data_IF_277800227175
#
_entry.id   IF_277800227175
#
_cell.length_a   1.000
_cell.length_b   1.000
_cell.length_c   1.000
_cell.angle_alpha   90.00
_cell.angle_beta   90.00
_cell.angle_gamma   90.00
#
_symmetry.space_group_name_H-M   'P 1'
#
loop_
_entity.id
_entity.type
_entity.pdbx_description
1 polymer ?
#
# COMPACT_ATOMS: atom_id res chain seq x y z
N UNK A 1 -21.68 -20.02 -3.21
CA UNK A 1 -22.86 -19.28 -2.86
C UNK A 1 -22.58 -19.15 -1.12
N UNK A 2 -22.50 -19.50 -0.39
CA UNK A 2 -22.61 -19.61 0.85
C UNK A 2 -21.76 -18.26 1.69
N UNK A 3 -20.40 -17.48 0.86
CA UNK A 3 -19.78 -16.74 1.00
C UNK A 3 -20.48 -14.99 1.16
N UNK A 4 -21.00 -15.12 0.16
CA UNK A 4 -22.02 -14.25 -0.07
C UNK A 4 -22.91 -13.53 0.57
N UNK A 5 -23.60 -14.68 1.02
CA UNK A 5 -24.71 -14.57 1.90
C UNK A 5 -23.88 -13.96 3.51
N UNK A 6 -22.66 -14.76 4.15
CA UNK A 6 -21.74 -13.75 4.89
C UNK A 6 -21.84 -12.75 5.00
N UNK A 7 -21.30 -12.19 4.12
CA UNK A 7 -20.77 -10.70 3.83
C UNK A 7 -21.49 -9.53 4.10
N UNK A 8 -23.02 -10.24 3.04
CA UNK A 8 -24.04 -9.21 3.55
C UNK A 8 -24.40 -8.98 4.92
N UNK A 9 -24.90 -10.55 5.31
CA UNK A 9 -25.08 -10.76 6.67
C UNK A 9 -24.23 -9.75 7.84
N UNK A 10 -23.11 -9.70 7.55
CA UNK A 10 -21.86 -8.75 8.52
C UNK A 10 -22.25 -7.13 8.41
N UNK A 11 -22.36 -6.61 7.19
CA UNK A 11 -22.97 -5.43 6.82
C UNK A 11 -24.34 -5.13 7.47
N UNK A 12 -24.85 -5.92 7.86
CA UNK A 12 -26.40 -5.34 8.08
C UNK A 12 -26.55 -5.19 9.79
N UNK A 13 -25.58 -6.13 10.22
CA UNK A 13 -25.15 -5.88 11.78
C UNK A 13 -25.51 -5.00 12.26
N UNK A 14 -24.53 -3.99 11.97
CA UNK A 14 -24.90 -2.65 12.87
C UNK A 14 -26.39 -1.88 12.71
N UNK A 15 -26.88 -2.02 11.63
CA UNK A 15 -27.49 -1.51 11.83
C UNK A 15 -29.70 -2.42 11.85
N UNK A 16 -29.17 -3.71 12.34
CA UNK A 16 -30.30 -4.12 13.18
C UNK A 16 -29.56 -4.11 14.68
N UNK A 17 -28.48 -3.95 15.16
CA UNK A 17 -28.41 -3.43 16.79
C UNK A 17 -29.15 -1.86 17.32
N UNK A 18 -28.84 -1.14 15.90
CA UNK A 18 -29.43 0.29 16.07
C UNK A 18 -30.79 0.11 16.41
N UNK A 19 -31.66 -0.53 15.13
CA UNK A 19 -32.87 -0.65 15.59
C UNK A 19 -33.28 -1.36 16.41
N UNK A 20 -32.78 -2.36 17.57
CA UNK A 20 -33.52 -3.20 18.34
C UNK A 20 -33.23 -2.21 19.22
N UNK A 21 -31.72 -1.67 19.61
CA UNK A 21 -31.23 -0.77 20.54
C UNK A 21 -32.30 0.42 20.48
N UNK A 22 -32.63 0.90 19.91
CA UNK A 22 -33.46 2.18 19.50
C UNK A 22 -34.88 1.43 20.58
N UNK A 23 -35.33 0.79 19.68
CA UNK A 23 -36.80 0.25 20.19
C UNK A 23 -36.72 -0.24 21.86
N UNK A 24 -35.34 -0.73 22.48
CA UNK A 24 -35.58 -0.96 23.67
C UNK A 24 -35.27 0.27 24.65
N UNK A 25 -34.62 0.90 23.89
CA UNK A 25 -34.46 2.44 25.15
C UNK A 25 -36.02 3.15 25.05
N UNK A 26 -36.34 3.73 23.88
CA UNK A 26 -37.56 4.04 23.25
C UNK A 26 -38.58 3.49 24.15
N UNK A 27 -39.34 2.00 24.20
CA UNK A 27 -39.86 1.52 25.22
C UNK A 27 -39.76 1.58 26.33
N UNK A 28 -38.48 1.47 26.83
CA UNK A 28 -38.60 1.63 28.42
C UNK A 28 -38.71 2.84 28.87
N UNK A 29 -38.18 4.10 27.97
CA UNK A 29 -38.56 5.35 28.60
C UNK A 29 -40.08 5.69 28.58
N UNK A 30 -40.77 4.91 27.52
CA UNK A 30 -42.61 5.22 27.00
C UNK A 30 -42.98 4.57 28.20
N UNK A 31 -42.59 3.40 28.83
CA UNK A 31 -43.70 2.38 29.67
C UNK A 31 -42.95 2.97 31.10
N UNK A 32 -42.23 3.68 31.38
CA UNK A 32 -41.19 4.16 32.32
C UNK A 32 -42.71 4.80 33.50
N UNK A 33 -42.64 4.71 34.58
CA UNK A 33 -43.77 5.21 35.16
C UNK A 33 -43.63 6.76 35.51
N UNK A 34 -44.52 7.54 35.60
CA UNK A 34 -44.57 8.87 35.80
C UNK A 34 -43.25 9.86 36.76
N UNK A 35 -43.66 9.13 37.95
CA UNK A 35 -42.66 9.52 39.06
C UNK A 35 -41.26 9.31 39.10
N UNK A 36 -40.97 8.58 38.41
CA UNK A 36 -39.30 7.76 37.93
C UNK A 36 -38.78 9.16 36.67
N UNK A 37 -38.88 8.92 35.96
CA UNK A 37 -39.37 10.19 34.86
C UNK A 37 -38.95 12.00 35.61
N UNK A 38 -39.90 12.08 36.30
CA UNK A 38 -39.69 13.09 37.08
C UNK A 38 -39.09 13.23 37.90
N UNK A 39 -38.62 12.37 38.73
CA UNK A 39 -37.63 11.73 39.94
C UNK A 39 -36.28 12.49 39.17
N UNK A 40 -36.16 11.60 38.13
CA UNK A 40 -34.92 11.78 37.23
C UNK A 40 -34.59 12.69 36.90
N UNK A 41 -35.29 13.91 36.02
CA UNK A 41 -35.58 14.97 35.72
C UNK A 41 -35.11 16.18 36.77
N UNK A 42 -35.79 15.85 37.76
CA UNK A 42 -35.13 16.48 39.00
C UNK A 42 -33.75 16.32 39.38
N UNK A 43 -33.40 15.46 39.76
CA UNK A 43 -32.00 15.01 39.94
C UNK A 43 -30.92 15.61 39.05
N UNK A 44 -31.27 15.71 38.05
CA UNK A 44 -30.46 15.87 36.77
C UNK A 44 -30.06 17.22 36.60
N UNK A 45 -30.97 18.02 37.26
CA UNK A 45 -31.48 19.68 37.05
C UNK A 45 -31.69 20.10 35.71
N UNK A 46 -32.18 18.94 34.75
CA UNK A 46 -32.45 19.68 33.30
C UNK A 46 -33.21 20.53 33.00
N UNK A 47 -34.49 20.31 34.47
CA UNK A 47 -35.94 21.68 34.57
C UNK A 47 -34.89 23.43 35.16
N UNK A 48 -33.70 23.09 35.16
CA UNK A 48 -32.70 24.24 35.36
C UNK A 48 -32.75 24.90 34.40
N UNK A 49 -32.38 24.61 33.37
CA UNK A 49 -31.37 24.66 31.60
C UNK A 49 -33.25 25.02 30.71
N UNK A 50 -33.92 24.19 30.62
CA UNK A 50 -35.34 24.15 30.24
C UNK A 50 -36.73 24.21 30.80
N UNK A 51 -36.74 25.54 31.10
CA UNK A 51 -38.31 25.87 32.07
C UNK A 51 -39.06 24.87 31.43
N UNK A 52 -39.25 24.80 30.10
CA UNK A 52 -40.54 23.83 29.25
C UNK A 52 -40.19 22.40 29.49
N UNK A 53 -39.00 22.40 30.66
CA UNK A 53 -39.26 20.73 30.84
C UNK A 53 -39.66 20.57 32.46
N UNK A 54 -40.11 21.79 33.14
CA UNK A 54 -40.98 21.44 34.23
C UNK A 54 -42.46 20.60 34.56
N UNK A 55 -42.16 19.58 35.55
CA UNK A 55 -43.17 18.81 35.75
C UNK A 55 -44.57 19.37 35.58
N UNK A 56 -46.10 19.21 35.52
CA UNK A 56 -45.75 17.61 34.74
C UNK A 56 -45.69 17.51 33.73
N UNK A 57 -44.87 15.61 33.47
CA UNK A 57 -44.23 16.13 31.97
C UNK A 57 -45.89 14.94 31.32
N UNK A 58 -46.36 16.14 30.52
CA UNK A 58 -47.14 15.17 29.34
C UNK A 58 -46.79 14.11 28.96
N UNK A 59 -47.97 13.47 28.02
CA UNK A 59 -47.57 12.83 26.89
C UNK A 59 -46.71 12.92 25.66
N UNK A 60 -46.54 13.92 25.39
CA UNK A 60 -46.00 14.53 24.19
C UNK A 60 -44.71 15.06 24.67
N UNK A 61 -44.43 15.41 26.02
CA UNK A 61 -42.66 15.23 26.22
C UNK A 61 -42.35 13.53 26.22
N UNK A 62 -42.96 12.61 26.92
CA UNK A 62 -42.53 11.29 27.05
C UNK A 62 -42.38 10.69 25.86
N UNK A 63 -43.37 11.05 24.84
CA UNK A 63 -43.04 10.64 23.60
C UNK A 63 -41.73 11.22 23.19
N UNK A 64 -41.29 12.67 23.19
CA UNK A 64 -40.05 13.31 22.64
C UNK A 64 -38.56 12.53 23.30
N UNK A 65 -38.72 12.28 24.34
CA UNK A 65 -37.94 12.02 25.46
C UNK A 65 -37.88 10.34 24.66
N UNK A 66 -38.68 9.41 25.01
CA UNK A 66 -38.63 8.00 24.05
C UNK A 66 -37.66 8.43 22.22
N UNK A 67 -38.26 9.04 21.75
CA UNK A 67 -37.87 8.99 20.53
C UNK A 67 -36.30 9.79 20.52
N UNK A 68 -36.04 10.34 20.88
CA UNK A 68 -34.61 11.18 21.27
C UNK A 68 -33.61 10.13 22.09
N UNK A 69 -34.13 9.83 23.20
CA UNK A 69 -33.60 8.78 23.93
C UNK A 69 -33.51 7.68 22.78
N UNK A 70 -34.33 6.97 21.62
CA UNK A 70 -33.93 6.22 21.19
C UNK A 70 -33.38 6.15 20.16
N UNK A 71 -32.98 7.52 19.40
CA UNK A 71 -32.19 7.93 18.08
C UNK A 71 -30.71 8.26 18.84
N UNK A 72 -30.92 8.35 20.02
CA UNK A 72 -28.91 8.43 20.59
C UNK A 72 -28.84 7.43 20.96
N UNK A 73 -29.23 6.25 21.55
CA UNK A 73 -29.20 5.00 21.76
C UNK A 73 -28.85 4.33 19.97
N UNK A 74 -29.47 4.38 19.16
CA UNK A 74 -29.13 3.99 17.95
C UNK A 74 -28.39 4.84 17.39
N UNK A 75 -27.59 5.36 17.10
CA UNK A 75 -26.68 6.29 16.70
C UNK A 75 -25.35 5.73 17.62
N UNK A 76 -25.24 5.94 18.71
CA UNK A 76 -24.23 4.88 19.54
C UNK A 76 -23.90 3.35 19.96
N UNK A 77 -24.80 2.73 19.65
CA UNK A 77 -25.05 1.49 19.44
C UNK A 77 -24.72 1.13 17.52
N UNK A 78 -25.04 1.63 16.68
CA UNK A 78 -24.62 1.94 15.42
C UNK A 78 -22.95 2.00 15.25
N UNK A 79 -22.77 3.16 15.99
CA UNK A 79 -21.53 3.94 16.22
C UNK A 79 -20.36 2.85 16.32
N UNK A 80 -21.07 2.24 17.72
CA UNK A 80 -20.06 0.98 18.16
C UNK A 80 -20.00 -0.27 17.41
N UNK A 81 -21.01 -0.67 16.87
CA UNK A 81 -20.82 -2.01 16.28
C UNK A 81 -20.43 -1.71 14.78
N UNK A 82 -20.29 -0.11 14.25
CA UNK A 82 -20.00 -0.23 12.63
C UNK A 82 -18.35 0.01 13.09
N UNK A 83 -17.81 0.42 14.57
CA UNK A 83 -16.05 0.53 14.60
C UNK A 83 -15.71 -0.83 15.30
N UNK A 84 -16.52 -1.60 15.81
CA UNK A 84 -16.25 -3.13 15.89
C UNK A 84 -16.33 -4.38 14.98
N UNK A 85 -16.84 -4.25 13.90
CA UNK A 85 -17.15 -5.44 12.68
C UNK A 85 -17.47 -4.45 12.00
N UNK A 86 -17.78 -3.20 11.37
CA UNK A 86 -17.62 -2.86 10.46
C UNK A 86 -16.21 -2.88 9.68
N UNK A 87 -16.19 -2.01 8.33
CA UNK A 87 -14.81 -2.52 7.43
C UNK A 87 -13.92 -1.53 8.00
N UNK A 88 -13.02 -2.28 8.50
CA UNK A 88 -12.30 -1.93 9.30
C UNK A 88 -12.01 -1.66 10.58
N UNK A 89 -13.21 -2.55 11.22
CA UNK A 89 -13.10 -2.57 12.59
C UNK A 89 -12.65 -3.39 13.70
N UNK A 90 -12.47 -3.42 14.62
CA UNK A 90 -11.10 -4.02 15.17
C UNK A 90 -11.06 -5.23 15.48
N UNK A 91 -12.64 -6.27 15.33
CA UNK A 91 -12.48 -7.09 15.17
C UNK A 91 -12.44 -7.82 13.74
N UNK A 92 -12.76 -6.71 12.33
CA UNK A 92 -11.46 -7.33 11.18
C UNK A 92 -10.59 -7.75 11.01
N UNK A 93 -10.09 -8.81 11.39
CA UNK A 93 -9.05 -10.03 10.55
C UNK A 93 -8.41 -8.86 9.34
N UNK A 94 -7.67 -7.76 9.53
CA UNK A 94 -7.39 -7.77 8.25
C UNK A 94 -6.69 -8.77 7.65
N UNK A 95 -6.71 -9.31 6.42
CA UNK A 95 -5.89 -10.27 5.91
C UNK A 95 -4.32 -9.65 5.81
N UNK A 96 -3.73 -10.60 5.88
CA UNK A 96 -2.14 -10.22 5.86
C UNK A 96 -1.72 -9.75 4.70
N UNK A 97 -1.58 -8.75 4.18
CA UNK A 97 -2.03 -7.77 2.98
C UNK A 97 -0.17 -8.81 2.41
N UNK A 98 0.13 -9.77 1.91
CA UNK A 98 0.81 -10.66 1.04
C UNK A 98 1.00 -9.10 -0.42
N UNK A 99 0.00 -8.13 -0.65
CA UNK A 99 0.21 -7.02 -1.35
C UNK A 99 1.22 -6.22 -1.02
N UNK A 100 2.07 -6.18 0.36
CA UNK A 100 2.97 -5.11 0.36
C UNK A 100 4.08 -5.41 -0.41
N UNK A 101 4.26 -6.39 -1.19
CA UNK A 101 5.21 -6.41 -2.34
C UNK A 101 5.10 -5.46 -2.92
N UNK A 102 6.29 -4.71 -3.20
CA UNK A 102 5.67 -3.24 -4.30
C UNK A 102 5.55 -4.44 -5.80
N UNK A 103 4.78 -3.51 -6.41
CA UNK A 103 4.54 -4.00 -7.70
C UNK A 103 5.71 -3.62 -8.48
N UNK A 104 6.64 -4.80 -8.59
CA UNK A 104 7.97 -4.59 -9.34
C UNK A 104 7.59 -4.31 -11.13
N UNK A 105 8.14 -3.77 -11.76
CA UNK A 105 7.58 -3.48 -12.81
C UNK A 105 8.73 -5.04 -13.83
N UNK A 106 7.79 -5.84 -14.51
CA UNK A 106 8.56 -6.59 -15.76
C UNK A 106 9.95 -6.74 -15.62
N UNK A 107 10.08 -5.57 -15.61
CA UNK A 107 11.48 -5.27 -16.75
C UNK A 107 12.85 -5.27 -14.79
N UNK A 108 12.37 -4.79 -13.82
CA UNK A 108 12.92 -4.83 -12.63
C UNK A 108 12.95 -5.72 -11.95
N UNK A 109 12.22 -6.73 -12.07
CA UNK A 109 12.08 -8.00 -11.68
C UNK A 109 13.29 -9.06 -12.00
N UNK A 110 14.34 -9.00 -11.14
CA UNK A 110 15.50 -9.92 -11.24
C UNK A 110 15.07 -11.53 -10.40
N UNK A 111 15.54 -12.46 -11.36
CA UNK A 111 15.23 -13.61 -10.70
C UNK A 111 15.96 -14.25 -10.14
N UNK A 112 16.61 -13.48 -9.40
CA UNK A 112 17.81 -13.61 -7.87
C UNK A 112 17.20 -12.86 -6.85
N UNK A 113 16.55 -11.78 -7.10
CA UNK A 113 16.27 -11.04 -6.35
C UNK A 113 14.42 -11.14 -5.95
N UNK A 114 14.04 -11.88 -5.19
CA UNK A 114 12.27 -11.51 -5.22
C UNK A 114 11.85 -10.51 -4.64
N UNK A 115 10.89 -10.13 -5.29
CA UNK A 115 10.14 -8.61 -4.32
C UNK A 115 10.40 -8.94 -3.22
N UNK A 116 10.52 -7.82 -2.53
CA UNK A 116 10.26 -7.73 -1.00
C UNK A 116 9.29 -6.79 -0.36
N UNK A 117 9.07 -6.85 0.66
CA UNK A 117 8.31 -6.10 1.40
C UNK A 117 9.21 -4.69 2.36
N UNK A 118 8.54 -3.72 1.44
CA UNK A 118 9.89 -2.52 2.36
C UNK A 118 9.66 -2.60 3.69
N UNK A 119 10.70 -2.38 4.14
CA UNK A 119 11.13 -2.63 5.35
C UNK A 119 9.89 -1.55 6.23
N UNK A 120 9.21 -2.16 7.02
CA UNK A 120 7.93 -1.29 8.17
C UNK A 120 8.92 -0.67 9.31
N UNK A 121 8.39 0.06 10.08
CA UNK A 121 8.97 0.58 11.40
C UNK A 121 8.94 -0.39 12.24
N UNK A 122 8.29 -1.52 12.46
CA UNK A 122 8.33 -3.03 13.35
C UNK A 122 9.34 -3.74 12.91
N UNK A 123 9.83 -4.11 11.92
CA UNK A 123 10.96 -4.08 11.46
C UNK A 123 12.15 -3.49 11.29
N UNK A 124 12.18 -2.08 12.30
CA UNK A 124 13.30 -1.12 12.14
C UNK A 124 13.56 -1.46 13.66
N UNK A 125 13.24 -2.83 14.65
CA UNK A 125 14.25 -2.92 15.88
C UNK A 125 13.00 -1.72 16.88
N UNK A 126 13.32 -2.20 18.01
CA UNK A 126 12.79 -1.08 19.29
C UNK A 126 13.12 0.38 18.49
N UNK A 127 12.78 1.65 18.29
CA UNK A 127 13.18 2.68 17.89
C UNK A 127 14.07 3.39 19.07
N UNK A 128 14.89 3.53 19.04
CA UNK A 128 16.05 4.13 19.95
C UNK A 128 15.94 5.51 20.93
N UNK A 129 14.65 5.50 21.21
CA UNK A 129 14.09 6.53 21.81
C UNK A 129 14.15 6.12 23.44
N UNK A 130 15.23 5.12 23.84
CA UNK A 130 16.27 5.11 24.82
C UNK A 130 17.47 5.04 24.67
N UNK A 131 17.73 6.03 23.31
CA UNK A 131 19.05 7.27 23.92
C UNK A 131 18.56 7.39 25.69
N UNK A 132 19.07 6.23 26.95
CA UNK A 132 18.86 7.16 28.13
C UNK A 132 18.90 8.40 28.59
N UNK A 133 18.34 8.75 29.59
CA UNK A 133 18.67 9.73 30.45
C UNK A 133 19.48 8.79 31.36
N UNK A 134 20.65 7.78 30.60
CA UNK A 134 21.62 7.10 31.34
C UNK A 134 22.70 8.39 32.26
N UNK A 135 22.14 8.36 33.32
CA UNK A 135 23.16 9.12 34.33
C UNK A 135 23.61 10.21 33.88
N UNK A 136 23.00 11.63 33.60
CA UNK A 136 23.87 12.53 32.68
C UNK A 136 25.39 12.80 32.71
N UNK A 137 25.57 12.26 31.98
CA UNK A 137 27.23 12.36 31.50
C UNK A 137 27.79 13.80 31.63
N UNK A 138 28.60 13.91 32.69
CA UNK A 138 29.29 15.33 33.88
C UNK A 138 29.37 15.99 32.03
N UNK A 139 28.87 16.78 31.88
CA UNK A 139 28.30 17.59 30.56
C UNK A 139 30.00 18.08 30.96
N UNK A 140 30.98 17.95 29.71
CA UNK A 140 32.02 18.04 29.89
C UNK A 140 31.96 19.64 29.26
N UNK A 141 32.68 20.35 30.23
CA UNK A 141 32.66 21.46 30.25
C UNK A 141 33.36 21.88 28.96
N UNK A 142 32.64 22.73 28.11
CA UNK A 142 33.48 23.54 26.76
C UNK A 142 34.59 23.72 26.86
N UNK A 143 35.93 23.87 25.88
CA UNK A 143 36.94 24.42 26.29
C UNK A 143 37.08 25.29 26.05
N UNK A 144 37.74 25.99 26.98
CA UNK A 144 38.20 27.44 26.55
C UNK A 144 38.35 28.34 25.61
N UNK A 145 39.11 27.16 24.94
CA UNK A 145 39.95 27.59 23.62
C UNK A 145 38.66 27.19 21.97
N UNK A 146 37.09 27.31 22.80
CA UNK A 146 36.55 27.36 21.90
C UNK A 146 36.42 28.88 21.07
N UNK A 147 36.93 29.81 21.28
CA UNK A 147 36.99 31.02 21.16
C UNK A 147 38.23 31.19 20.02
N UNK A 148 39.16 30.03 19.78
CA UNK A 148 40.22 30.25 19.17
C UNK A 148 39.65 29.80 17.50
N UNK A 149 40.62 30.84 16.69
CA UNK A 149 39.95 30.68 15.19
C UNK A 149 40.70 28.89 14.94
N UNK A 150 39.92 28.33 13.98
CA UNK A 150 40.44 26.80 13.51
C UNK A 150 41.60 27.01 12.75
N UNK A 151 42.13 27.82 12.42
CA UNK A 151 43.54 28.36 11.67
C UNK A 151 44.34 28.25 13.26
N UNK A 152 44.11 28.11 13.95
CA UNK A 152 44.96 28.43 15.12
C UNK A 152 45.73 26.73 15.31
N UNK A 153 44.36 25.85 15.10
CA UNK A 153 45.04 24.33 15.44
C UNK A 153 45.26 23.54 14.19
N UNK A 154 44.72 24.49 12.83
CA UNK A 154 45.38 23.79 11.72
C UNK A 154 45.62 25.00 10.92
N UNK A 155 46.57 25.18 10.91
CA UNK A 155 47.09 26.43 10.05
C UNK A 155 47.43 26.14 8.17
N UNK A 156 47.44 24.74 7.92
CA UNK A 156 46.51 24.57 6.64
C UNK A 156 45.81 23.92 6.27
N UNK A 157 44.56 24.10 7.33
CA UNK A 157 43.51 23.69 6.58
C UNK A 157 42.52 25.07 5.84
N UNK A 158 42.81 25.91 6.16
CA UNK A 158 42.21 27.31 5.31
C UNK A 158 43.59 27.72 4.09
N UNK A 159 43.26 26.91 2.85
CA UNK A 159 44.21 27.14 1.56
C UNK A 159 44.13 28.77 1.61
N UNK A 160 45.20 29.20 1.48
CA UNK A 160 45.47 30.63 0.81
C UNK A 160 44.70 31.31 -0.09
N UNK A 161 44.86 30.09 -1.16
CA UNK A 161 43.92 30.72 -2.50
C UNK A 161 43.05 29.76 -2.20
N UNK A 162 41.62 30.73 -2.51
CA UNK A 162 40.68 29.61 -2.74
C UNK A 162 40.29 28.37 -4.20
N UNK A 163 39.78 27.53 -3.51
CA UNK A 163 40.10 26.92 -4.77
C UNK A 163 39.14 27.37 -5.95
N UNK A 164 39.70 27.34 -7.17
CA UNK A 164 38.68 27.21 -8.81
C UNK A 164 38.18 26.67 -8.96
N UNK A 165 36.38 27.65 -9.19
CA UNK A 165 35.69 26.77 -9.28
C UNK A 165 35.40 25.37 -10.49
N UNK A 166 34.78 24.51 -9.67
CA UNK A 166 35.07 23.06 -10.38
C UNK A 166 34.47 23.55 -11.85
N UNK A 167 35.05 23.47 -12.94
CA UNK A 167 34.91 23.53 -14.41
C UNK A 167 33.06 22.63 -14.71
N UNK A 168 32.23 22.74 -15.20
CA UNK A 168 31.03 22.04 -15.85
C UNK A 168 31.45 21.23 -16.59
N UNK A 169 31.63 19.61 -16.35
CA UNK A 169 31.65 18.84 -17.46
C UNK A 169 30.44 18.62 -18.27
N UNK A 170 30.94 18.62 -19.66
CA UNK A 170 30.14 18.38 -20.26
C UNK A 170 29.18 16.80 -20.53
N UNK A 171 27.75 16.93 -20.31
CA UNK A 171 27.37 15.78 -19.99
C UNK A 171 27.68 14.67 -21.12
N UNK A 172 27.97 13.56 -20.91
CA UNK A 172 28.30 12.12 -21.66
C UNK A 172 27.18 11.95 -22.38
N UNK A 173 25.89 12.59 -21.93
CA UNK A 173 24.50 11.68 -22.94
C UNK A 173 24.52 12.30 -24.13
N UNK A 174 24.77 11.51 -25.52
CA UNK A 174 24.04 12.37 -26.54
C UNK A 174 22.81 10.81 -26.95
N UNK A 175 22.32 11.73 -27.00
CA UNK A 175 20.83 11.77 -26.95
C UNK A 175 20.86 11.54 -28.40
N UNK A 176 20.65 10.72 -28.96
CA UNK A 176 20.41 9.89 -30.73
C UNK A 176 18.85 10.18 -30.66
N UNK A 177 18.42 11.51 -30.71
CA UNK A 177 16.86 11.40 -31.57
C UNK A 177 17.35 11.08 -32.98
N UNK A 178 16.93 10.28 -33.20
CA UNK A 178 16.26 9.26 -35.01
C UNK A 178 15.60 7.84 -34.57
N UNK A 179 15.05 7.93 -34.28
CA UNK A 179 14.27 6.51 -34.11
C UNK A 179 12.48 6.16 -34.81
N UNK A 180 12.26 6.94 -35.65
CA UNK A 180 10.82 6.51 -36.54
C UNK A 180 10.90 6.00 -37.86
N UNK A 181 11.97 6.21 -38.37
CA UNK A 181 11.99 5.97 -40.34
C UNK A 181 12.78 4.73 -40.70
N UNK A 182 12.60 3.78 -39.60
CA UNK A 182 13.15 2.40 -40.56
C UNK A 182 12.36 1.35 -40.52
N UNK A 183 10.82 0.95 -40.60
CA UNK A 183 9.90 -0.10 -40.42
C UNK A 183 9.39 -0.17 -42.00
N UNK A 184 9.48 0.54 -42.66
CA UNK A 184 8.85 0.38 -43.99
C UNK A 184 9.86 0.16 -45.26
N UNK A 185 10.95 -0.52 -45.14
CA UNK A 185 11.76 -1.19 -45.84
C UNK A 185 12.34 -2.26 -45.79
N UNK A 186 11.68 -3.54 -45.21
CA UNK A 186 12.57 -4.85 -45.09
C UNK A 186 11.42 -5.67 -45.50
N UNK A 187 10.92 -5.96 -46.97
CA UNK A 187 9.97 -6.25 -47.42
C UNK A 187 10.32 -6.07 -49.22
N UNK A 188 11.29 -6.05 -49.29
CA UNK A 188 12.11 -6.25 -51.16
C UNK A 188 13.35 -6.60 -51.54
N UNK A 189 14.01 -6.82 -50.45
CA UNK A 189 15.25 -8.15 -50.92
C UNK A 189 15.39 -9.48 -50.18
N UNK A 190 14.97 -10.29 -50.88
CA UNK A 190 14.24 -11.73 -51.10
C UNK A 190 15.16 -11.77 -52.69
N UNK A 191 16.07 -11.87 -53.20
CA UNK A 191 16.58 -12.14 -54.64
C UNK A 191 18.02 -12.02 -54.23
N UNK A 192 18.65 -13.00 -54.73
CA UNK A 192 19.81 -12.99 -55.26
C UNK A 192 20.90 -12.19 -55.13
N UNK A 193 21.99 -13.13 -54.50
CA UNK A 193 23.73 -12.98 -54.44
C UNK A 193 24.76 -13.66 -53.71
N UNK A 194 25.50 -14.68 -54.24
CA UNK A 194 25.79 -15.35 -52.79
C UNK A 194 27.70 -14.47 -52.95
N UNK A 195 27.90 -15.49 -52.05
CA UNK A 195 29.51 -14.83 -51.87
C UNK A 195 30.08 -13.86 -50.92
N UNK A 196 31.61 -14.37 -50.65
CA UNK A 196 31.51 -14.85 -48.96
C UNK A 196 32.21 -14.02 -48.07
N UNK A 197 32.03 -14.58 -46.59
CA UNK A 197 32.70 -14.43 -45.42
C UNK A 197 34.32 -13.69 -45.44
N UNK A 198 33.99 -12.75 -45.53
CA UNK A 198 35.65 -11.98 -44.92
C UNK A 198 36.06 -12.56 -43.29
N UNK A 199 36.84 -13.43 -43.44
CA UNK A 199 37.42 -13.52 -42.09
C UNK A 199 37.89 -12.51 -41.40
N UNK A 200 37.00 -12.32 -39.70
CA UNK A 200 37.78 -11.87 -38.72
C UNK A 200 38.58 -12.29 -38.37
N UNK A 201 39.70 -11.99 -37.96
CA UNK A 201 40.43 -12.58 -37.40
C UNK A 201 40.58 -13.18 -35.42
N UNK A 202 40.78 -14.24 -35.56
CA UNK A 202 40.80 -14.57 -33.38
C UNK A 202 41.72 -13.70 -33.06
N UNK A 203 41.18 -13.24 -31.96
CA UNK A 203 42.16 -12.68 -30.92
C UNK A 203 43.11 -13.89 -30.37
N UNK A 204 44.22 -13.74 -30.64
CA UNK A 204 45.17 -14.71 -29.49
C UNK A 204 45.05 -14.83 -28.08
N UNK A 205 44.32 -15.29 -27.56
CA UNK A 205 44.25 -15.45 -25.98
C UNK A 205 45.30 -16.07 -25.14
N UNK A 206 46.50 -15.84 -24.07
CA UNK A 206 47.30 -16.58 -24.18
C UNK A 206 47.46 -17.61 -23.24
N UNK A 207 48.08 -18.60 -23.71
CA UNK A 207 47.79 -19.64 -22.70
C UNK A 207 48.42 -19.71 -21.39
N UNK A 208 47.40 -19.65 -20.25
CA UNK A 208 47.76 -19.69 -19.00
C UNK A 208 48.32 -20.95 -19.04
N UNK A 209 49.69 -21.16 -18.91
CA UNK A 209 49.60 -22.90 -18.29
C UNK A 209 49.74 -22.86 -16.70
N UNK A 210 49.34 -24.05 -16.24
CA UNK A 210 49.18 -24.87 -15.22
C UNK A 210 48.78 -24.23 -13.67
N UNK A 211 47.52 -25.37 -13.26
CA UNK A 211 47.61 -25.75 -11.93
C UNK A 211 46.87 -26.70 -11.84
N UNK A 212 47.62 -27.97 -11.23
CA UNK A 212 47.56 -29.53 -10.74
C UNK A 212 45.68 -29.67 -9.99
N UNK A 213 45.19 -30.55 -9.87
CA UNK A 213 44.55 -31.22 -9.44
C UNK A 213 44.25 -30.54 -7.98
N UNK A 214 42.93 -30.78 -7.58
CA UNK A 214 41.54 -31.05 -6.60
C UNK A 214 40.49 -31.82 -7.59
N UNK A 215 40.66 -33.05 -7.35
CA UNK A 215 39.35 -33.80 -7.70
C UNK A 215 38.73 -33.82 -6.70
N UNK A 216 37.75 -33.23 -6.56
CA UNK A 216 36.36 -33.40 -5.82
C UNK A 216 35.00 -33.86 -6.23
N UNK A 217 34.90 -34.93 -6.23
CA UNK A 217 33.49 -35.84 -6.61
C UNK A 217 31.97 -34.92 -6.56
N UNK A 218 31.45 -34.58 -7.10
CA UNK A 218 30.28 -33.80 -7.51
C UNK A 218 29.41 -35.61 -7.64
N UNK A 219 27.97 -34.98 -7.27
CA UNK A 219 27.68 -36.71 -7.07
C UNK A 219 26.46 -36.15 -8.35
N UNK A 220 26.09 -37.08 -9.05
CA UNK A 220 25.29 -37.14 -10.11
C UNK A 220 24.32 -36.57 -9.96
N UNK A 221 23.39 -36.20 -10.61
CA UNK A 221 21.63 -35.86 -11.19
C UNK A 221 21.14 -36.49 -11.35
N UNK A 222 19.93 -36.92 -10.23
CA UNK A 222 19.17 -37.86 -10.85
C UNK A 222 18.07 -37.32 -11.56
N UNK A 223 18.25 -37.74 -13.06
CA UNK A 223 16.71 -37.84 -14.06
C UNK A 223 15.76 -37.47 -13.30
N UNK A 224 15.29 -36.46 -12.49
CA UNK A 224 13.51 -35.93 -12.10
C UNK A 224 12.76 -35.24 -13.24
N UNK A 225 12.10 -36.42 -13.68
CA UNK A 225 10.94 -36.84 -14.43
C UNK A 225 10.11 -34.84 -15.02
N UNK A 226 10.03 -34.78 -16.27
CA UNK A 226 9.42 -33.66 -17.20
C UNK A 226 8.13 -33.41 -16.54
N UNK A 227 7.51 -32.44 -15.69
CA UNK A 227 6.61 -31.52 -15.50
C UNK A 227 6.56 -30.76 -16.56
N UNK A 228 4.80 -31.32 -16.43
CA UNK A 228 3.73 -30.78 -17.85
C UNK A 228 4.04 -29.62 -18.06
N UNK A 229 4.17 -28.84 -19.00
CA UNK A 229 3.88 -27.43 -19.38
C UNK A 229 2.39 -27.07 -18.98
N UNK A 230 1.79 -25.63 -18.21
CA UNK A 230 0.76 -25.24 -18.24
C UNK A 230 0.37 -24.99 -19.76
N UNK A 231 -0.95 -25.52 -20.06
CA UNK A 231 -1.55 -25.25 -21.59
C UNK A 231 -1.71 -23.53 -21.64
N UNK A 232 -1.41 -23.39 -22.48
CA UNK A 232 -1.54 -21.75 -23.17
C UNK A 232 -2.80 -22.08 -23.44
N UNK A 233 -3.57 -21.17 -23.12
CA UNK A 233 -4.49 -20.84 -23.94
C UNK A 233 -4.69 -20.72 -25.74
N UNK A 234 -4.70 -21.40 -26.53
CA UNK A 234 -4.63 -21.07 -27.58
C UNK A 234 -5.69 -19.92 -27.91
N UNK A 235 -5.40 -18.74 -28.35
CA UNK A 235 -5.85 -17.50 -29.02
C UNK A 235 -6.13 -18.02 -29.80
N UNK A 236 -7.17 -18.17 -30.03
CA UNK A 236 -7.83 -18.37 -32.14
C UNK A 236 -7.00 -17.33 -32.61
N UNK A 237 -6.49 -17.64 -33.93
CA UNK A 237 -5.99 -16.75 -34.58
C UNK A 237 -6.83 -15.99 -35.52
N UNK A 238 -8.18 -16.61 -35.80
CA UNK A 238 -9.05 -15.93 -36.27
C UNK A 238 -10.03 -14.47 -36.42
N UNK A 239 -9.56 -13.59 -35.41
CA UNK A 239 -10.16 -12.52 -34.85
C UNK A 239 -9.34 -11.42 -35.48
N UNK A 240 -8.17 -11.31 -36.71
CA UNK A 240 -8.15 -10.49 -36.73
C UNK A 240 -7.91 -9.65 -38.03
N UNK A 241 -9.32 -9.93 -38.76
CA UNK A 241 -9.38 -9.30 -39.98
C UNK A 241 -11.16 -8.35 -40.19
N UNK A 242 -11.30 -8.16 -39.04
CA UNK A 242 -12.48 -7.30 -38.73
C UNK A 242 -11.86 -5.98 -38.41
N UNK A 243 -12.26 -5.20 -38.75
CA UNK A 243 -11.67 -3.49 -39.03
C UNK A 243 -12.83 -3.13 -37.51
N UNK A 244 -11.71 -2.53 -36.47
CA UNK A 244 -12.58 -2.78 -35.08
C UNK A 244 -13.01 -1.53 -35.11
N UNK A 245 -14.16 -1.46 -34.99
CA UNK A 245 -15.22 -0.29 -35.12
C UNK A 245 -15.26 0.26 -33.88
N UNK A 246 -15.85 1.38 -33.48
CA UNK A 246 -15.64 1.98 -32.61
C UNK A 246 -16.24 1.75 -30.93
N UNK A 247 -17.42 1.14 -31.49
CA UNK A 247 -18.02 0.37 -30.66
C UNK A 247 -17.18 -0.45 -29.97
N UNK A 248 -16.51 -1.74 -30.83
CA UNK A 248 -15.61 -2.13 -29.94
C UNK A 248 -15.34 -1.68 -29.31
N UNK A 249 -14.12 -1.00 -29.04
CA UNK A 249 -12.82 -0.17 -28.49
C UNK A 249 -14.00 0.23 -27.09
N UNK A 250 -15.33 1.29 -27.34
CA UNK A 250 -15.81 1.17 -26.36
C UNK A 250 -16.13 -0.01 -25.36
N UNK A 251 -16.93 -0.79 -26.08
CA UNK A 251 -17.27 -1.69 -25.00
C UNK A 251 -16.28 -2.72 -24.16
N UNK A 252 -14.80 -2.64 -24.93
CA UNK A 252 -14.02 -3.32 -24.57
C UNK A 252 -13.27 -2.34 -23.28
N UNK A 253 -13.60 -1.22 -23.54
CA UNK A 253 -12.90 0.05 -22.22
C UNK A 253 -14.01 -0.24 -21.41
N UNK A 254 -15.07 0.04 -21.60
CA UNK A 254 -16.02 -0.42 -20.33
C UNK A 254 -16.13 -1.72 -19.50
N UNK A 255 -15.91 -2.52 -20.03
CA UNK A 255 -15.50 -3.72 -19.49
C UNK A 255 -14.04 -3.68 -19.09
N UNK A 256 -13.21 -3.57 -19.42
CA UNK A 256 -11.98 -2.87 -18.64
C UNK A 256 -12.16 -2.08 -16.96
N UNK A 257 -13.40 -0.71 -17.10
CA UNK A 257 -13.61 -0.13 -16.46
C UNK A 257 -14.06 -0.43 -14.95
N UNK A 258 -15.30 -1.57 -15.54
CA UNK A 258 -16.24 -2.46 -14.97
C UNK A 258 -15.27 -3.50 -14.02
N UNK A 259 -14.20 -4.07 -14.32
CA UNK A 259 -13.42 -4.67 -14.03
C UNK A 259 -12.38 -4.60 -12.84
N UNK A 260 -12.17 -3.27 -12.75
CA UNK A 260 -10.93 -2.66 -12.14
C UNK A 260 -11.98 -1.77 -10.93
N UNK A 261 -13.65 -1.92 -11.51
CA UNK A 261 -14.30 -0.84 -10.53
C UNK A 261 -14.40 -1.70 -8.84
N UNK A 262 -14.54 -3.46 -9.95
CA UNK A 262 -14.64 -4.62 -8.84
C UNK A 262 -13.25 -5.05 -7.58
N UNK A 263 -12.42 -4.79 -8.84
CA UNK A 263 -10.98 -5.13 -8.04
C UNK A 263 -10.47 -3.98 -6.78
N UNK A 264 -11.30 -3.12 -7.18
CA UNK A 264 -10.88 -1.79 -5.70
C UNK A 264 -12.25 -1.99 -4.80
N UNK A 265 -13.04 -2.73 -4.61
CA UNK A 265 -14.03 -2.71 -3.75
C UNK A 265 -13.72 -3.58 -2.88
N UNK A 266 -13.08 -4.28 -2.86
CA UNK A 266 -12.37 -5.61 -1.76
C UNK A 266 -11.17 -4.87 -0.76
#
# INVERSE_FOLDING_TARGET
MVAFLRQRLIRSVPVYGAVVGAVIVAGGVFLSPTTTLEGLVWTTGVASLIPAAAPPLGMTARLLLALGGGMLAAALLWSSLFLLVGPGGLLVRRPRRDDDLPVVRRADAHPDAPPRKPMSAADLGTPMMEVGVGKARDERGIPVDLDLPLAAFDPTAILPTPMVPARPVSSLIHISLNATESVALNKRAAAGGADPVAMLEPWDVPEAKGHAEAELAIPEPTVVASATAPAEPTASSNEAAQPQTIETLLRRLEQGASRRRRLGAH
#
